data_IF_997973391875
#
_entry.id   IF_997973391875
#
_cell.length_a   1.000
_cell.length_b   1.000
_cell.length_c   1.000
_cell.angle_alpha   90.00
_cell.angle_beta   90.00
_cell.angle_gamma   90.00
#
_symmetry.space_group_name_H-M   'P 1'
#
loop_
_entity.id
_entity.type
_entity.pdbx_description
1 polymer ?
#
# COMPACT_ATOMS: atom_id res chain seq x y z
N UNK A 1 18.73 -3.29 9.98
CA UNK A 1 19.23 -3.43 8.45
C UNK A 1 17.76 -2.18 7.70
N UNK A 2 18.16 -1.12 7.14
CA UNK A 2 17.03 -0.28 7.06
C UNK A 2 15.78 -1.21 5.48
N UNK A 3 16.13 -2.11 5.31
CA UNK A 3 15.05 -2.62 4.40
C UNK A 3 13.98 -2.81 5.50
N UNK A 4 14.07 -3.10 6.60
CA UNK A 4 12.46 -3.77 7.45
C UNK A 4 11.83 -2.55 8.08
N UNK A 5 12.55 -1.25 8.09
CA UNK A 5 11.21 0.14 8.69
C UNK A 5 10.30 0.09 7.77
N UNK A 6 10.38 0.14 6.72
CA UNK A 6 9.28 0.82 5.58
C UNK A 6 8.38 -0.09 5.92
N UNK A 7 8.07 -1.28 5.71
CA UNK A 7 7.26 -2.25 6.27
C UNK A 7 6.61 -2.07 7.57
N UNK A 8 7.72 -1.95 8.48
CA UNK A 8 6.95 -1.45 9.81
C UNK A 8 6.83 -0.64 10.07
N UNK A 9 6.33 0.77 9.37
CA UNK A 9 6.41 2.00 9.44
C UNK A 9 4.80 1.78 8.63
N UNK A 10 4.57 1.18 7.72
CA UNK A 10 3.07 1.14 6.79
C UNK A 10 2.45 0.23 7.37
N UNK A 11 2.68 -0.87 8.09
CA UNK A 11 2.13 -1.73 8.96
C UNK A 11 1.60 -1.07 10.18
N UNK A 12 2.32 -0.46 10.66
CA UNK A 12 1.77 0.78 11.83
C UNK A 12 0.58 1.39 11.80
N UNK A 13 0.94 2.71 10.36
CA UNK A 13 -0.31 3.24 9.82
C UNK A 13 -1.27 2.77 9.58
N UNK A 14 -1.27 1.31 8.97
CA UNK A 14 -2.34 0.81 8.27
C UNK A 14 -3.46 0.51 9.23
N UNK A 15 -2.27 -0.26 10.66
CA UNK A 15 -3.51 -0.61 11.92
C UNK A 15 -4.05 0.44 12.70
N UNK A 16 -3.21 1.66 12.66
CA UNK A 16 -3.76 3.03 13.05
C UNK A 16 -4.77 3.87 12.58
N UNK A 17 -4.42 3.57 10.92
CA UNK A 17 -6.51 3.65 10.49
C UNK A 17 -7.53 2.92 9.94
N UNK A 18 -7.08 1.86 10.49
CA UNK A 18 -8.16 0.68 10.91
C UNK A 18 -8.88 0.91 12.34
N UNK A 19 -7.69 0.86 13.21
CA UNK A 19 -8.24 0.91 14.54
C UNK A 19 -8.88 2.28 15.72
N UNK A 20 -7.92 3.09 14.81
CA UNK A 20 -8.20 4.93 15.48
C UNK A 20 -9.01 5.59 14.32
N UNK A 21 -9.09 5.43 12.80
CA UNK A 21 -9.56 6.44 12.54
C UNK A 21 -10.73 5.45 11.77
N UNK A 22 -11.31 4.26 11.58
CA UNK A 22 -12.25 3.25 11.81
C UNK A 22 -12.66 3.50 10.34
N UNK A 23 -11.35 3.28 9.22
CA UNK A 23 -11.23 3.15 7.67
C UNK A 23 -11.66 2.00 7.21
N UNK A 24 -12.72 1.66 6.47
CA UNK A 24 -12.94 0.58 5.91
C UNK A 24 -12.09 -0.05 4.83
N UNK A 25 -10.96 0.31 4.37
CA UNK A 25 -9.91 0.20 3.20
C UNK A 25 -8.95 1.02 3.10
N UNK A 26 -7.64 0.42 3.13
CA UNK A 26 -6.73 1.58 2.73
C UNK A 26 -5.97 1.00 1.04
N UNK A 27 -5.81 1.99 0.38
CA UNK A 27 -5.00 2.18 -0.80
C UNK A 27 -3.24 2.33 -0.45
N UNK A 28 -2.91 1.01 -1.50
CA UNK A 28 -1.71 1.66 -1.83
C UNK A 28 -1.19 1.78 -3.19
N UNK A 29 -0.80 2.54 -3.27
CA UNK A 29 -0.42 2.96 -5.14
C UNK A 29 1.07 2.95 -5.33
N UNK A 30 1.87 2.29 -6.12
CA UNK A 30 3.36 2.07 -6.51
C UNK A 30 3.30 2.44 -7.68
N UNK A 31 4.51 2.77 -8.57
CA UNK A 31 4.55 3.22 -9.89
C UNK A 31 4.65 1.34 -10.33
N UNK A 32 4.44 1.08 -11.94
CA UNK A 32 4.58 -0.16 -11.94
C UNK A 32 6.09 -0.68 -12.27
N UNK A 33 7.10 0.14 -12.11
CA UNK A 33 8.87 0.16 -12.22
C UNK A 33 9.00 0.02 -11.12
N UNK A 34 8.64 0.68 -9.76
CA UNK A 34 8.70 0.69 -8.55
C UNK A 34 8.52 -0.29 -8.09
N UNK A 35 9.56 -1.12 -7.91
CA UNK A 35 9.28 -3.04 -7.66
C UNK A 35 9.81 -3.03 -5.77
N UNK A 36 10.67 -1.95 -5.41
CA UNK A 36 10.64 -1.79 -4.17
C UNK A 36 9.64 -1.70 -2.82
N UNK A 37 8.83 -0.59 -3.71
CA UNK A 37 7.88 0.05 -2.36
C UNK A 37 6.34 -1.13 -3.09
N UNK A 38 6.09 -2.09 -4.09
CA UNK A 38 5.14 -3.05 -4.80
C UNK A 38 5.42 -3.98 -3.80
N UNK A 39 7.42 -4.91 -3.53
CA UNK A 39 7.44 -5.72 -2.40
C UNK A 39 7.04 -5.02 -0.72
N UNK A 40 6.83 -4.01 -0.26
CA UNK A 40 6.58 -3.25 0.99
C UNK A 40 5.04 -3.48 1.01
N UNK A 41 4.41 -3.33 0.10
CA UNK A 41 3.19 -3.51 -0.23
C UNK A 41 2.45 -5.04 0.27
N UNK A 42 3.54 -5.56 -0.91
CA UNK A 42 3.00 -7.35 -0.54
C UNK A 42 2.95 -7.83 0.76
N UNK A 43 4.05 -7.53 1.38
CA UNK A 43 4.76 -7.88 2.69
C UNK A 43 4.12 -7.15 3.71
N UNK A 44 3.13 -6.55 3.57
CA UNK A 44 2.32 -6.24 4.91
C UNK A 44 1.28 -6.65 4.52
N UNK A 45 0.56 -7.75 3.81
CA UNK A 45 -0.24 -8.36 3.08
C UNK A 45 -1.53 -8.02 2.25
N UNK A 46 -1.09 -6.69 1.60
CA UNK A 46 -1.65 -5.47 0.69
C UNK A 46 -2.37 -6.48 -0.65
N UNK A 47 -3.34 -6.48 -0.80
CA UNK A 47 -3.47 -7.49 -2.38
C UNK A 47 -3.58 -6.41 -3.38
N UNK A 48 -2.78 -7.36 -4.44
CA UNK A 48 -2.57 -6.43 -5.70
C UNK A 48 -4.69 -6.67 -6.57
N UNK A 49 -4.74 -5.17 -6.63
CA UNK A 49 -6.19 -5.75 -7.48
C UNK A 49 -6.39 -5.07 -9.33
N UNK A 50 -4.80 -4.50 -9.76
CA UNK A 50 -5.17 -3.87 -11.01
C UNK A 50 -3.81 -2.70 -11.20
N UNK A 51 -3.69 -2.47 -12.39
CA UNK A 51 -2.58 -1.08 -13.44
C UNK A 51 -3.78 -0.12 -13.22
N UNK A 52 -3.53 1.24 -13.02
CA UNK A 52 -4.56 2.51 -12.92
C UNK A 52 -3.14 2.94 -14.21
N UNK A 53 -4.07 2.91 -15.55
CA UNK A 53 -3.37 3.84 -16.84
C UNK A 53 -3.37 4.85 -16.40
N UNK A 54 -1.63 5.92 -16.81
CA UNK A 54 -2.33 6.98 -16.50
C UNK A 54 -2.75 7.72 -15.40
N UNK A 55 -2.11 7.14 -13.98
CA UNK A 55 -2.83 7.82 -13.36
C UNK A 55 -2.19 8.45 -11.87
N UNK A 56 -0.99 8.92 -12.37
CA UNK A 56 0.02 9.80 -11.52
C UNK A 56 1.08 10.90 -12.53
N UNK A 57 1.15 12.06 -12.27
CA UNK A 57 2.16 13.01 -12.39
C UNK A 57 3.05 13.17 -11.88
N UNK A 58 4.74 12.65 -12.23
CA UNK A 58 5.79 12.96 -11.37
C UNK A 58 7.07 13.65 -12.49
N UNK A 59 7.33 14.30 -12.20
CA UNK A 59 8.37 15.29 -12.90
C UNK A 59 7.99 15.09 -14.19
N UNK A 60 6.81 15.89 -14.39
CA UNK A 60 6.23 15.89 -16.27
C UNK A 60 5.89 14.27 -16.96
N UNK A 61 6.50 13.48 -16.07
CA UNK A 61 6.00 11.72 -16.64
C UNK A 61 4.88 11.30 -16.31
N UNK A 62 4.14 10.73 -17.02
CA UNK A 62 2.81 10.09 -16.69
C UNK A 62 2.80 8.62 -16.08
N UNK A 63 2.83 8.40 -15.61
CA UNK A 63 2.79 6.55 -14.65
C UNK A 63 1.70 6.00 -14.44
N UNK A 64 1.78 4.78 -15.31
CA UNK A 64 1.35 3.67 -14.62
C UNK A 64 1.30 3.50 -13.10
N UNK A 65 0.13 2.96 -12.49
CA UNK A 65 0.23 2.80 -11.37
C UNK A 65 -0.33 1.46 -10.82
N UNK A 66 0.30 0.42 -10.14
CA UNK A 66 -0.19 -0.53 -9.48
C UNK A 66 -0.63 -0.19 -8.29
N UNK A 67 -1.80 -0.48 -8.26
CA UNK A 67 -3.39 -0.76 -7.03
C UNK A 67 -2.81 -1.57 -6.18
N UNK A 68 -3.00 -1.58 -4.91
CA UNK A 68 -3.06 -2.19 -3.70
C UNK A 68 -4.04 -2.12 -2.87
N UNK A 69 -4.75 -3.07 -1.92
CA UNK A 69 -5.30 -2.38 -0.70
C UNK A 69 -4.95 -3.49 0.49
N UNK A 70 -5.60 -2.81 1.41
CA UNK A 70 -5.72 -3.26 2.44
C UNK A 70 -7.07 -3.48 2.96
N UNK A 71 -7.32 -4.72 3.83
CA UNK A 71 -8.89 -4.36 4.69
C UNK A 71 -8.44 -5.22 5.88
N UNK A 72 -9.46 -4.72 7.06
CA UNK A 72 -9.30 -5.18 8.36
C UNK A 72 -8.73 -6.70 8.72
N UNK A 73 -9.15 -7.60 7.75
CA UNK A 73 -9.24 -8.81 7.76
C UNK A 73 -7.38 -9.32 6.73
N UNK A 74 -6.73 -8.43 6.42
CA UNK A 74 -5.76 -8.77 5.89
C UNK A 74 -4.92 -8.83 7.13
N UNK A 75 -5.12 -7.61 7.68
CA UNK A 75 -4.20 -7.65 9.19
C UNK A 75 -4.69 -8.17 10.61
N UNK A 76 -5.19 -9.25 10.17
CA UNK A 76 -5.85 -10.04 11.26
C UNK A 76 -6.87 -9.12 12.64
N UNK A 77 -7.25 -7.99 11.99
CA UNK A 77 -8.11 -6.92 13.09
C UNK A 77 -9.18 -6.89 12.76
N UNK A 78 -9.57 -8.14 13.10
CA UNK A 78 -11.20 -8.66 13.08
C UNK A 78 -11.82 -7.91 14.66
N UNK A 79 -12.73 -7.54 14.82
CA UNK A 79 -13.52 -7.53 15.88
C UNK A 79 -14.56 -8.65 16.21
#
# INVERSE_FOLDING_TARGET
TKRDVASAAVRLLAQFGFKKLKLNRIEVKAAVGNKASQRVAEKIGAKREGILRNRMVVHDRVYDMVMFSLIPEDLNLNS
#
